data_IF_914212926597
#
_entry.id   IF_914212926597
#
_cell.length_a   1.000
_cell.length_b   1.000
_cell.length_c   1.000
_cell.angle_alpha   90.00
_cell.angle_beta   90.00
_cell.angle_gamma   90.00
#
_symmetry.space_group_name_H-M   'P 1'
#
loop_
_entity.id
_entity.type
_entity.pdbx_description
1 polymer ?
#
# COMPACT_ATOMS: atom_id res chain seq x y z
N UNK A 1 2.52 -6.14 1.40
CA UNK A 1 2.89 -6.66 0.13
C UNK A 1 2.58 -8.84 0.20
N UNK A 2 1.50 -8.40 -0.83
CA UNK A 2 1.17 -9.94 -1.11
C UNK A 2 1.30 -10.67 -2.69
N UNK A 3 0.89 -11.69 -2.84
CA UNK A 3 0.96 -12.42 -3.57
C UNK A 3 0.15 -11.37 -5.03
N UNK A 4 -0.39 -10.75 -4.92
CA UNK A 4 -0.82 -9.61 -5.65
C UNK A 4 -0.31 -7.80 -5.99
N UNK A 5 0.98 -8.47 -5.31
CA UNK A 5 1.87 -7.36 -5.98
C UNK A 5 2.96 -8.54 -7.17
N UNK A 6 2.56 -8.63 -8.05
CA UNK A 6 2.51 -9.82 -8.74
C UNK A 6 4.39 -9.89 -9.32
N UNK A 7 4.79 -11.11 -9.07
CA UNK A 7 5.93 -11.05 -9.17
C UNK A 7 6.79 -10.30 -8.10
N UNK A 8 6.75 -10.02 -6.84
CA UNK A 8 7.48 -9.34 -5.91
C UNK A 8 7.08 -10.01 -4.60
N UNK A 9 5.88 -9.97 -4.03
CA UNK A 9 5.51 -10.83 -2.66
C UNK A 9 5.36 -11.95 -2.91
N UNK A 10 5.35 -12.98 -1.88
CA UNK A 10 4.83 -14.11 -1.95
C UNK A 10 4.08 -14.36 -0.83
N UNK A 11 3.69 -13.31 0.22
CA UNK A 11 3.34 -13.45 1.38
C UNK A 11 1.48 -13.52 0.87
N UNK A 12 1.15 -14.98 0.60
CA UNK A 12 -0.19 -15.50 0.66
C UNK A 12 -0.85 -15.32 1.62
N UNK A 13 -2.41 -14.96 0.98
CA UNK A 13 -3.24 -14.01 2.02
C UNK A 13 -3.68 -14.98 3.20
N UNK A 14 -4.36 -16.21 2.91
CA UNK A 14 -4.54 -17.29 4.05
C UNK A 14 -3.62 -17.86 4.73
N UNK A 15 -2.27 -17.97 4.66
CA UNK A 15 -1.39 -18.14 5.43
C UNK A 15 -1.01 -16.87 6.30
N UNK A 16 -0.97 -15.90 5.59
CA UNK A 16 -0.62 -14.82 6.68
C UNK A 16 -1.92 -14.22 7.29
N UNK A 17 -3.23 -14.29 6.88
CA UNK A 17 -4.35 -14.21 8.23
C UNK A 17 -4.26 -15.15 9.11
N UNK A 18 -3.52 -16.32 8.43
CA UNK A 18 -3.74 -17.51 10.09
C UNK A 18 -2.38 -16.94 10.82
N UNK A 19 -1.26 -16.31 10.45
CA UNK A 19 -0.25 -16.04 11.13
C UNK A 19 -0.65 -15.00 12.04
N UNK A 20 -1.33 -13.98 11.47
CA UNK A 20 -1.81 -12.79 12.24
C UNK A 20 -2.60 -13.18 13.54
N UNK A 21 -3.74 -13.92 13.40
CA UNK A 21 -4.73 -14.90 13.88
C UNK A 21 -3.41 -15.42 15.10
N UNK A 22 -2.93 -16.60 15.32
CA UNK A 22 -1.74 -17.10 15.85
C UNK A 22 -0.84 -15.96 17.06
N UNK A 23 -0.45 -14.88 16.33
CA UNK A 23 0.03 -14.20 17.16
C UNK A 23 -0.95 -13.12 17.91
N UNK A 24 -2.37 -13.45 17.91
CA UNK A 24 -3.37 -12.66 18.83
C UNK A 24 -3.15 -11.53 18.27
N UNK A 25 -2.56 -11.37 16.98
CA UNK A 25 -3.21 -9.41 16.43
C UNK A 25 -4.54 -9.60 15.52
N UNK A 26 -4.90 -8.23 15.61
CA UNK A 26 -6.65 -7.64 15.81
C UNK A 26 -6.46 -7.04 14.42
N UNK A 27 -5.81 -6.41 14.02
CA UNK A 27 -5.74 -5.66 12.06
C UNK A 27 -4.83 -6.30 11.41
N UNK A 28 -4.74 -6.02 10.01
CA UNK A 28 -3.57 -6.18 9.21
C UNK A 28 -3.75 -5.59 7.94
N UNK A 29 -3.11 -4.54 7.42
CA UNK A 29 -3.04 -3.98 6.23
C UNK A 29 -2.83 -4.84 4.94
N UNK A 30 -3.61 -4.42 3.80
CA UNK A 30 -3.15 -4.95 2.76
C UNK A 30 -2.48 -3.76 1.67
N UNK A 31 -1.47 -3.64 1.17
CA UNK A 31 -0.99 -2.61 0.56
C UNK A 31 -0.04 -3.09 -0.92
N UNK A 32 -0.68 -3.74 -1.31
CA UNK A 32 -0.29 -4.05 -3.39
C UNK A 32 0.78 -3.12 -4.14
N UNK A 33 1.44 -3.36 -4.36
CA UNK A 33 1.74 -2.34 -5.77
C UNK A 33 1.20 -1.65 -6.88
N UNK A 34 0.33 -1.01 -6.90
CA UNK A 34 -0.24 -0.44 -7.87
C UNK A 34 -1.46 -0.77 -8.48
N UNK A 35 -1.98 -1.85 -7.16
CA UNK A 35 -3.09 -2.47 -7.62
C UNK A 35 -4.39 -2.99 -6.04
N UNK A 36 -5.35 -3.32 -6.25
CA UNK A 36 -6.31 -3.72 -5.40
C UNK A 36 -7.06 -5.02 -5.43
N UNK A 37 -6.07 -5.87 -5.99
CA UNK A 37 -6.53 -7.11 -7.03
C UNK A 37 -6.86 -8.11 -5.32
N UNK A 38 -6.31 -8.32 -4.73
CA UNK A 38 -6.40 -9.01 -3.39
C UNK A 38 -7.40 -8.50 -2.47
N UNK A 39 -7.56 -7.35 -1.92
CA UNK A 39 -8.36 -6.44 -1.50
C UNK A 39 -10.16 -7.38 -1.13
N UNK A 40 -10.27 -7.84 -1.61
CA UNK A 40 -11.77 -8.94 -1.68
C UNK A 40 -11.62 -9.86 -0.67
N UNK A 41 -10.70 -10.65 -1.30
CA UNK A 41 -10.18 -11.83 -0.77
C UNK A 41 -9.63 -11.65 0.62
N UNK A 42 -8.46 -10.63 1.37
CA UNK A 42 -7.99 -10.38 1.88
C UNK A 42 -9.11 -9.74 3.05
N UNK A 43 -10.13 -8.94 2.30
CA UNK A 43 -11.15 -8.72 3.20
C UNK A 43 -12.27 -9.94 4.00
N UNK A 44 -12.55 -10.85 3.17
CA UNK A 44 -13.35 -12.15 3.40
C UNK A 44 -12.38 -12.71 4.37
N UNK A 45 -11.27 -13.04 3.92
CA UNK A 45 -10.36 -13.75 5.02
C UNK A 45 -9.98 -13.40 6.30
N UNK A 46 -9.80 -12.01 6.31
CA UNK A 46 -9.51 -11.16 7.81
C UNK A 46 -10.98 -11.39 8.67
N UNK A 47 -12.12 -11.06 8.12
CA UNK A 47 -13.78 -11.28 8.55
C UNK A 47 -13.75 -12.15 8.99
N UNK A 48 -13.64 -13.54 8.46
CA UNK A 48 -13.79 -14.93 8.91
C UNK A 48 -12.76 -15.34 10.35
N UNK A 49 -12.04 -14.91 10.68
CA UNK A 49 -10.95 -15.02 11.60
C UNK A 49 -11.40 -13.71 12.66
N UNK A 50 -12.00 -13.04 12.59
CA UNK A 50 -12.06 -11.88 13.61
C UNK A 50 -11.34 -10.67 13.32
N UNK A 51 -10.49 -10.25 12.51
CA UNK A 51 -9.70 -9.46 12.31
C UNK A 51 -10.01 -8.81 11.61
N UNK A 52 -9.54 -7.19 12.06
CA UNK A 52 -9.83 -6.00 11.54
C UNK A 52 -9.35 -5.83 10.01
N UNK A 53 -9.35 -6.26 8.74
CA UNK A 53 -9.06 -5.71 7.19
C UNK A 53 -8.78 -3.93 6.79
N UNK A 54 -7.44 -4.11 6.92
CA UNK A 54 -7.40 -2.46 6.02
C UNK A 54 -6.86 -2.34 5.02
N UNK A 55 -7.86 -2.02 4.02
CA UNK A 55 -7.37 -2.02 2.72
C UNK A 55 -6.73 -0.57 2.48
N UNK A 56 -5.62 -1.20 1.57
CA UNK A 56 -4.97 0.20 0.99
C UNK A 56 -4.34 -0.60 -0.65
N UNK A 57 -3.27 0.63 -1.11
CA UNK A 57 -2.54 -0.02 -2.09
C UNK A 57 -1.52 1.29 -2.08
N UNK A 58 -0.21 0.77 -2.12
CA UNK A 58 1.43 1.46 -2.19
C UNK A 58 1.13 2.21 -4.17
N UNK A 59 0.65 2.85 -4.18
CA UNK A 59 0.77 3.45 -5.13
C UNK A 59 1.89 4.21 -5.96
N UNK A 60 2.25 4.22 -7.19
CA UNK A 60 2.85 4.71 -8.31
C UNK A 60 2.91 6.16 -8.05
N UNK A 61 3.34 6.78 -7.38
CA UNK A 61 3.31 8.18 -7.89
C UNK A 61 3.94 9.32 -8.50
N UNK A 62 3.66 10.22 -9.29
CA UNK A 62 4.46 10.67 -10.07
C UNK A 62 3.93 12.36 -10.23
N UNK A 63 4.50 13.54 -10.34
CA UNK A 63 4.27 14.80 -10.56
C UNK A 63 3.53 15.16 -11.19
N UNK A 64 3.60 14.51 -12.76
CA UNK A 64 2.04 14.66 -13.59
C UNK A 64 1.76 13.66 -14.55
N UNK A 65 0.85 13.47 -14.87
CA UNK A 65 0.40 12.10 -15.26
C UNK A 65 0.29 12.61 -16.83
N UNK A 66 0.18 13.92 -17.31
CA UNK A 66 0.39 14.35 -18.71
C UNK A 66 2.12 14.12 -19.09
N UNK A 67 2.85 13.99 -18.42
CA UNK A 67 4.69 13.69 -19.03
C UNK A 67 4.65 12.72 -18.53
N UNK A 68 5.73 11.85 -19.53
CA UNK A 68 5.86 10.33 -19.57
C UNK A 68 7.54 11.15 -19.81
N UNK A 69 7.90 10.89 -18.66
CA UNK A 69 9.23 11.34 -18.74
C UNK A 69 10.25 10.85 -17.81
N UNK A 70 9.91 9.12 -18.25
CA UNK A 70 10.73 8.07 -18.02
C UNK A 70 10.74 7.71 -16.34
N UNK A 71 11.00 6.87 -16.08
CA UNK A 71 10.82 5.82 -14.61
C UNK A 71 11.43 7.45 -13.05
N UNK A 72 12.21 8.04 -13.56
CA UNK A 72 12.61 8.96 -12.48
C UNK A 72 11.61 9.84 -11.64
N UNK A 73 10.63 10.10 -12.21
CA UNK A 73 9.44 11.00 -11.64
C UNK A 73 8.33 9.58 -11.01
N UNK A 74 8.62 8.59 -11.08
CA UNK A 74 7.83 7.70 -10.09
C UNK A 74 8.42 7.65 -8.65
N UNK A 75 7.36 8.02 -7.83
CA UNK A 75 7.60 7.51 -6.50
C UNK A 75 7.24 6.55 -5.51
N UNK A 76 6.66 5.90 -4.35
CA UNK A 76 6.16 5.27 -3.79
C UNK A 76 5.20 6.21 -3.04
N UNK A 77 3.82 5.69 -2.97
CA UNK A 77 2.95 6.54 -1.43
C UNK A 77 1.90 5.28 -1.08
N UNK A 78 2.19 5.01 0.04
CA UNK A 78 0.93 4.19 1.11
C UNK A 78 -0.29 4.77 0.88
N UNK A 79 -1.78 4.49 0.23
CA UNK A 79 -2.91 4.91 1.10
C UNK A 79 -3.72 3.75 1.67
N UNK A 80 -3.84 3.67 3.04
CA UNK A 80 -5.19 3.25 3.67
C UNK A 80 -6.74 3.99 3.04
N UNK A 81 -7.79 3.02 2.96
CA UNK A 81 -9.39 3.31 3.13
C UNK A 81 -9.90 3.31 4.94
N UNK A 82 -10.16 4.28 5.47
CA UNK A 82 -10.19 4.83 6.29
C UNK A 82 -12.02 4.00 6.52
N UNK A 83 -12.70 4.21 5.76
CA UNK A 83 -14.30 4.23 5.68
C UNK A 83 -14.60 3.71 4.17
N UNK A 84 -15.82 3.72 3.72
CA UNK A 84 -16.45 3.09 2.72
C UNK A 84 -16.31 4.27 1.64
N UNK A 85 -16.10 5.64 1.89
CA UNK A 85 -16.22 6.28 1.02
C UNK A 85 -14.32 6.58 0.58
N UNK A 86 -13.78 6.51 1.45
CA UNK A 86 -12.12 5.97 1.37
C UNK A 86 -11.76 4.93 0.78
N UNK A 87 -12.64 4.19 0.69
CA UNK A 87 -12.94 2.66 -0.26
C UNK A 87 -12.98 3.13 -1.52
N UNK A 88 -14.20 4.15 -1.67
CA UNK A 88 -14.57 4.29 -3.35
C UNK A 88 -13.50 5.26 -3.78
N UNK A 89 -13.04 6.08 -2.82
CA UNK A 89 -12.11 7.26 -3.23
C UNK A 89 -10.88 6.26 -3.78
N UNK A 90 -10.33 5.37 -3.26
CA UNK A 90 -8.64 4.33 -3.21
C UNK A 90 -9.25 3.57 -5.07
N UNK A 91 -10.95 2.81 -4.79
CA UNK A 91 -10.89 2.40 -6.42
C UNK A 91 -11.04 3.61 -7.51
N UNK A 92 -11.46 4.26 -7.37
CA UNK A 92 -11.05 5.84 -8.66
C UNK A 92 -9.88 5.87 -9.13
N UNK A 93 -8.94 6.11 -7.33
CA UNK A 93 -7.60 6.61 -7.99
C UNK A 93 -7.18 5.15 -8.39
N UNK A 94 -7.17 3.75 -8.02
CA UNK A 94 -6.45 3.12 -8.70
C UNK A 94 -7.19 2.82 -10.59
N UNK A 95 -8.57 2.92 -10.57
CA UNK A 95 -9.33 3.17 -12.20
C UNK A 95 -8.38 4.01 -13.10
N UNK A 96 -7.68 5.13 -12.23
CA UNK A 96 -7.04 6.08 -13.01
C UNK A 96 -6.21 6.10 -13.24
N UNK A 97 -5.26 5.39 -12.45
CA UNK A 97 -3.87 5.25 -12.88
C UNK A 97 -3.40 3.90 -13.50
N UNK A 98 -4.80 3.28 -13.98
CA UNK A 98 -4.71 2.07 -14.93
C UNK A 98 -5.14 2.60 -16.43
N UNK A 99 -6.23 3.37 -16.43
CA UNK A 99 -6.89 4.00 -17.36
C UNK A 99 -5.83 5.39 -18.26
N UNK A 100 -6.10 5.91 -17.25
CA UNK A 100 -4.94 7.81 -17.68
C UNK A 100 -3.58 7.50 -17.44
N UNK A 101 -3.19 7.24 -16.43
CA UNK A 101 -2.08 7.26 -15.69
C UNK A 101 -0.59 6.51 -15.99
N UNK A 102 -1.39 5.42 -16.93
CA UNK A 102 -0.41 4.36 -17.23
C UNK A 102 0.75 4.70 -18.21
N UNK A 103 2.02 4.55 -17.66
CA UNK A 103 3.10 4.72 -18.32
C UNK A 103 4.65 3.94 -17.49
N UNK A 104 4.53 2.62 -18.17
CA UNK A 104 5.63 2.20 -17.75
C UNK A 104 4.74 1.00 -16.54
N UNK A 105 3.92 2.10 -15.27
CA UNK A 105 3.50 1.72 -14.22
C UNK A 105 2.07 2.30 -13.84
N UNK A 106 0.96 1.73 -13.27
CA UNK A 106 -0.12 2.46 -13.25
C UNK A 106 0.04 3.49 -12.35
N UNK A 107 0.18 4.78 -12.51
CA UNK A 107 0.53 6.29 -11.58
C UNK A 107 -0.67 7.00 -11.17
N UNK A 108 -0.55 7.74 -10.46
CA UNK A 108 -1.74 9.24 -9.91
C UNK A 108 0.17 10.02 -10.15
N UNK A 109 -0.85 11.17 -9.93
CA UNK A 109 -0.43 12.35 -9.58
C UNK A 109 -0.71 12.88 -8.38
N UNK A 110 0.09 13.86 -7.26
CA UNK A 110 -0.73 14.51 -6.44
C UNK A 110 -1.59 15.36 -6.42
N UNK A 111 -2.42 15.74 -7.60
CA UNK A 111 -3.86 16.73 -8.37
C UNK A 111 -4.74 15.54 -8.09
N UNK A 112 -4.25 14.60 -8.71
CA UNK A 112 -5.49 13.44 -8.63
C UNK A 112 -5.85 13.05 -7.06
N UNK A 113 -4.77 12.80 -6.66
CA UNK A 113 -4.09 12.04 -4.69
C UNK A 113 -5.31 13.42 -4.23
N UNK A 114 -5.22 14.64 -4.35
CA UNK A 114 -6.12 16.10 -3.75
C UNK A 114 -7.19 15.73 -3.49
N UNK A 115 -7.47 15.58 -4.86
CA UNK A 115 -9.25 15.27 -5.16
C UNK A 115 -10.12 14.13 -4.68
N UNK A 116 -9.36 13.32 -4.40
CA UNK A 116 -9.58 12.16 -4.19
C UNK A 116 -9.16 11.39 -2.79
N UNK A 117 -8.55 12.78 -2.15
CA UNK A 117 -8.06 12.53 -0.56
C UNK A 117 -8.92 11.95 0.71
N UNK A 118 -10.42 12.28 0.52
CA UNK A 118 -11.41 12.12 1.67
C UNK A 118 -11.65 10.57 1.90
N UNK A 119 -11.26 10.34 2.84
CA UNK A 119 -11.85 8.76 4.37
C UNK A 119 -10.49 8.76 3.67
N UNK A 120 -9.28 8.60 3.54
CA UNK A 120 -7.86 8.10 2.99
C UNK A 120 -7.01 8.65 4.40
N UNK A 121 -5.96 7.47 4.90
CA UNK A 121 -5.18 7.74 5.44
C UNK A 121 -3.70 7.69 4.52
N UNK A 122 -2.07 8.76 4.36
CA UNK A 122 -1.38 8.60 3.73
C UNK A 122 -0.56 8.32 4.75
N UNK A 123 0.53 7.11 4.06
CA UNK A 123 2.19 7.83 4.75
C UNK A 123 3.00 7.67 3.43
N UNK A 124 4.17 8.03 4.06
CA UNK A 124 5.54 8.42 3.14
C UNK A 124 6.19 7.41 2.14
N UNK A 125 5.40 6.26 2.80
CA UNK A 125 6.05 4.73 2.12
C UNK A 125 7.81 4.77 2.50
N UNK A 126 8.52 3.33 1.76
CA UNK A 126 9.92 3.16 1.59
C UNK A 126 10.94 4.05 0.99
N UNK A 127 12.03 3.91 1.32
CA UNK A 127 13.28 4.51 0.36
C UNK A 127 13.25 5.40 -0.88
N UNK A 128 11.68 4.30 -2.12
CA UNK A 128 11.45 4.62 -3.46
C UNK A 128 9.93 5.70 -2.99
N UNK A 129 9.54 5.85 -2.22
CA UNK A 129 9.23 8.00 -1.49
C UNK A 129 9.74 9.20 -1.90
N UNK A 130 8.79 9.66 -2.61
CA UNK A 130 9.49 11.00 -3.03
C UNK A 130 10.44 11.34 -2.04
N UNK A 131 9.48 11.47 -0.95
CA UNK A 131 10.50 12.27 0.57
C UNK A 131 11.61 11.79 1.04
N UNK A 132 11.63 10.46 0.84
CA UNK A 132 12.96 9.64 1.33
C UNK A 132 13.77 9.91 0.42
N UNK A 133 13.52 9.69 -1.10
CA UNK A 133 14.61 10.04 -2.23
C UNK A 133 15.14 11.31 -1.67
N UNK A 134 13.94 12.38 -1.72
CA UNK A 134 14.56 13.96 -1.54
C UNK A 134 16.09 14.21 -0.07
N UNK A 135 15.53 13.41 0.68
CA UNK A 135 16.23 13.69 1.97
C UNK A 135 17.53 12.84 1.50
N UNK A 136 17.13 11.29 1.22
CA UNK A 136 18.86 11.08 0.59
C UNK A 136 19.97 11.88 -0.47
N UNK A 137 19.07 13.05 -1.22
CA UNK A 137 19.43 13.87 -1.77
C UNK A 137 20.09 14.97 -1.23
N UNK A 138 19.76 15.05 0.15
CA UNK A 138 20.25 16.35 0.46
C UNK A 138 19.07 17.42 0.23
N UNK A 139 18.47 17.41 -0.54
CA UNK A 139 16.70 18.18 -0.90
C UNK A 139 15.81 18.45 0.35
N UNK A 140 16.46 19.23 1.43
CA UNK A 140 16.09 19.24 2.87
C UNK A 140 14.64 20.18 2.86
N UNK A 141 14.47 21.48 1.85
CA UNK A 141 13.56 21.75 1.57
C UNK A 141 12.41 21.56 0.86
N UNK A 142 13.07 20.42 -0.41
CA UNK A 142 11.96 20.23 -1.32
C UNK A 142 11.20 18.80 -0.51
N UNK A 143 12.16 18.40 0.32
CA UNK A 143 11.36 17.39 0.96
C UNK A 143 10.62 18.00 2.24
N UNK A 144 10.48 19.23 2.79
CA UNK A 144 10.03 19.58 3.73
C UNK A 144 8.60 20.57 3.08
N UNK A 145 8.91 21.09 1.69
CA UNK A 145 7.47 21.49 0.92
C UNK A 145 6.61 20.11 0.98
N UNK A 146 6.89 18.67 0.48
CA UNK A 146 6.26 18.04 0.00
C UNK A 146 5.60 17.36 0.78
N UNK A 147 6.27 17.20 2.35
CA UNK A 147 5.30 16.90 3.66
C UNK A 147 3.95 17.88 3.84
N UNK A 148 4.62 18.87 3.93
CA UNK A 148 3.58 20.01 4.07
C UNK A 148 2.57 19.83 2.94
N UNK A 149 2.62 20.06 1.77
CA UNK A 149 1.80 19.87 1.02
C UNK A 149 0.70 18.63 0.89
N UNK A 150 1.75 17.50 1.48
CA UNK A 150 0.74 16.05 1.73
C UNK A 150 -0.22 16.20 3.46
N UNK A 151 0.61 16.96 4.13
CA UNK A 151 -0.08 17.49 5.50
C UNK A 151 -1.54 18.05 5.16
N UNK A 152 -1.30 19.37 4.21
CA UNK A 152 -2.59 20.12 3.90
C UNK A 152 -4.03 19.24 3.52
N UNK A 153 -3.28 18.32 2.49
CA UNK A 153 -3.95 17.56 1.60
C UNK A 153 -5.22 16.52 3.03
N UNK A 154 -4.41 15.71 3.62
CA UNK A 154 -4.34 14.82 4.49
C UNK A 154 -4.71 15.27 5.97
N UNK A 155 -3.84 16.50 6.47
CA UNK A 155 -4.00 17.00 8.24
C UNK A 155 -3.84 15.75 8.77
N UNK A 156 -3.99 15.71 10.16
CA UNK A 156 -4.01 14.13 11.07
C UNK A 156 -3.62 12.85 10.86
N UNK A 157 -4.21 12.25 8.75
CA UNK A 157 -3.95 10.92 8.47
C UNK A 157 -2.75 11.36 7.61
N UNK A 158 -2.37 12.38 7.64
CA UNK A 158 -0.79 12.24 6.77
C UNK A 158 0.34 11.55 8.12
N UNK A 159 0.78 10.57 7.37
CA UNK A 159 2.34 10.23 8.68
C UNK A 159 3.50 9.76 7.59
N UNK A 160 4.83 10.38 8.31
CA UNK A 160 5.69 9.86 7.84
C UNK A 160 6.40 8.46 8.01
N UNK A 161 6.73 7.43 7.17
CA UNK A 161 6.86 6.36 7.57
C UNK A 161 8.29 6.26 7.75
N UNK A 162 8.82 4.93 8.75
CA UNK A 162 10.00 4.74 8.65
C UNK A 162 9.91 3.51 8.72
N UNK A 163 11.54 2.96 8.29
CA UNK A 163 11.51 1.49 8.41
C UNK A 163 12.99 1.07 8.18
N UNK A 164 13.92 0.25 9.02
CA UNK A 164 14.77 -0.33 9.35
C UNK A 164 14.90 -1.72 9.13
N UNK A 165 15.73 -2.24 7.81
CA UNK A 165 16.00 -3.66 7.31
C UNK A 165 17.09 -3.50 6.85
N UNK A 166 17.77 -2.82 8.05
CA UNK A 166 19.25 -2.52 7.74
C UNK A 166 19.96 -2.30 6.59
N UNK A 167 19.49 -1.53 5.82
CA UNK A 167 19.76 -0.90 4.43
C UNK A 167 20.58 0.45 5.11
N UNK A 168 21.75 0.89 4.61
CA UNK A 168 22.29 2.00 5.24
C UNK A 168 21.90 3.42 5.10
N UNK A 169 20.75 3.77 3.54
CA UNK A 169 20.09 4.56 3.31
C UNK A 169 18.93 4.69 4.05
N UNK A 170 18.60 3.42 4.46
CA UNK A 170 17.36 3.84 5.68
C UNK A 170 17.74 4.29 7.11
N UNK A 171 19.07 4.06 7.65
CA UNK A 171 19.74 4.20 8.99
C UNK A 171 20.27 5.84 8.41
N UNK A 172 20.28 6.19 7.40
CA UNK A 172 20.74 7.38 7.46
C UNK A 172 19.34 8.64 7.34
N UNK A 173 18.53 8.01 6.99
CA UNK A 173 17.60 9.51 6.46
C UNK A 173 16.66 9.34 8.11
N UNK A 174 16.53 7.98 9.10
CA UNK A 174 15.84 8.00 10.45
C UNK A 174 16.25 9.31 11.29
N UNK A 175 17.24 10.17 11.28
CA UNK A 175 16.95 11.33 12.17
C UNK A 175 16.42 12.60 11.59
N UNK A 176 16.51 12.46 10.50
CA UNK A 176 16.10 13.48 9.28
C UNK A 176 14.27 13.43 9.08
N UNK A 177 14.32 12.39 9.15
CA UNK A 177 12.51 12.22 9.15
C UNK A 177 11.86 11.96 10.47
N UNK A 178 12.96 11.88 11.91
CA UNK A 178 12.65 12.51 12.70
C UNK A 178 12.68 13.87 13.34
N UNK A 179 13.41 14.24 13.28
CA UNK A 179 13.78 15.74 12.94
C UNK A 179 12.68 17.01 11.95
N UNK A 180 12.36 15.95 11.03
CA UNK A 180 11.05 16.68 10.36
C UNK A 180 9.58 16.22 10.93
N UNK A 181 9.21 15.63 11.42
CA UNK A 181 8.05 14.88 12.40
C UNK A 181 7.95 16.17 12.90
N UNK A 182 9.31 16.60 13.98
CA UNK A 182 9.16 17.57 15.16
C UNK A 182 8.87 18.75 14.45
N UNK A 183 9.50 19.40 13.81
CA UNK A 183 9.07 20.68 13.46
C UNK A 183 8.21 21.01 12.25
N UNK A 184 7.35 19.59 11.76
CA UNK A 184 6.37 19.95 10.72
C UNK A 184 5.50 19.28 11.70
N UNK A 185 5.34 19.09 12.71
CA UNK A 185 4.21 18.25 13.79
C UNK A 185 3.67 17.37 12.87
N UNK A 186 4.12 16.14 12.15
CA UNK A 186 3.51 15.06 11.37
C UNK A 186 4.41 13.99 12.10
N UNK A 187 3.04 13.14 12.55
CA UNK A 187 3.55 12.16 13.26
C UNK A 187 4.27 10.90 12.68
N UNK A 188 5.28 9.97 13.26
CA UNK A 188 6.07 8.98 12.49
C UNK A 188 5.01 7.78 12.39
N UNK A 189 5.18 6.81 11.54
CA UNK A 189 4.57 5.70 11.67
C UNK A 189 5.78 4.21 11.36
N UNK A 190 5.98 3.47 12.00
CA UNK A 190 7.02 2.03 11.71
C UNK A 190 6.08 1.81 10.81
N UNK A 191 6.45 1.24 9.65
CA UNK A 191 6.48 -0.53 9.04
C UNK A 191 7.73 -0.91 8.55
N UNK A 192 6.89 -2.43 8.25
CA UNK A 192 8.26 -2.99 7.88
C UNK A 192 8.52 -3.76 5.82
N UNK A 193 7.61 -2.86 5.19
CA UNK A 193 7.39 -3.14 3.88
C UNK A 193 7.38 -4.93 3.62
N UNK A 194 6.67 -5.34 4.19
CA UNK A 194 6.55 -7.23 3.88
C UNK A 194 6.46 -7.70 3.19
N UNK A 195 7.36 -8.68 2.67
CA UNK A 195 6.88 -9.04 1.00
C UNK A 195 6.74 -10.59 1.41
N UNK A 196 6.97 -10.96 2.48
CA UNK A 196 6.82 -12.75 2.89
C UNK A 196 7.12 -12.91 4.30
N UNK A 197 6.29 -13.94 4.69
CA UNK A 197 5.52 -13.64 5.98
C UNK A 197 6.89 -14.16 6.97
N UNK A 198 7.91 -15.02 6.45
CA UNK A 198 8.78 -16.25 7.52
C UNK A 198 10.11 -15.31 7.05
N UNK A 199 11.48 -15.06 7.80
CA UNK A 199 12.43 -14.63 7.54
C UNK A 199 13.02 -15.81 6.57
N UNK A 200 12.82 -17.18 6.58
CA UNK A 200 13.65 -18.03 5.66
C UNK A 200 12.70 -17.70 4.14
N UNK A 201 11.75 -17.42 4.16
CA UNK A 201 11.19 -17.01 2.56
C UNK A 201 12.08 -16.10 1.91
N UNK A 202 12.74 -15.48 2.36
CA UNK A 202 13.81 -14.42 1.06
C UNK A 202 14.00 -15.30 -0.06
N UNK A 203 14.54 -16.45 0.37
CA UNK A 203 15.16 -17.14 -1.22
C UNK A 203 14.21 -17.77 -1.94
N UNK A 204 13.05 -18.31 -1.40
CA UNK A 204 11.52 -17.91 -2.27
C UNK A 204 11.53 -16.60 -3.31
N UNK A 205 11.41 -15.85 -2.36
CA UNK A 205 10.97 -14.64 -3.07
C UNK A 205 12.49 -13.81 -3.97
N UNK A 206 13.61 -14.15 -3.73
CA UNK A 206 14.40 -13.89 -4.52
C UNK A 206 14.60 -14.92 -5.93
N UNK A 207 14.02 -15.96 -5.72
CA UNK A 207 13.60 -16.79 -7.04
C UNK A 207 12.35 -16.12 -7.30
N UNK A 208 11.72 -15.77 -7.40
CA UNK A 208 10.39 -14.62 -7.78
C UNK A 208 10.95 -13.31 -8.55
N UNK A 209 11.89 -13.12 -7.70
CA UNK A 209 12.21 -11.49 -8.94
C UNK A 209 13.14 -12.01 -9.84
N UNK A 210 13.95 -13.48 -9.74
CA UNK A 210 14.76 -13.80 -11.32
C UNK A 210 13.02 -14.10 -12.00
N UNK A 211 12.46 -14.05 -11.78
CA UNK A 211 11.30 -14.33 -13.18
C UNK A 211 10.71 -13.37 -13.14
N UNK A 212 10.97 -12.29 -12.38
CA UNK A 212 10.32 -10.79 -12.87
C UNK A 212 11.30 -10.28 -13.68
N UNK A 213 12.69 -10.53 -13.89
CA UNK A 213 13.63 -10.30 -14.42
C UNK A 213 14.17 -10.84 -16.09
N UNK A 214 13.48 -12.05 -15.79
CA UNK A 214 14.04 -12.64 -17.00
C UNK A 214 15.37 -13.13 -16.75
N UNK A 215 15.59 -13.34 -15.60
CA UNK A 215 17.33 -13.94 -14.76
C UNK A 215 17.32 -14.69 -14.11
N UNK A 216 18.76 -15.59 -14.12
CA UNK A 216 18.88 -16.67 -13.19
C UNK A 216 19.65 -16.08 -11.54
N UNK A 217 19.48 -17.28 -11.19
CA UNK A 217 19.97 -16.72 -9.34
C UNK A 217 21.62 -16.38 -9.35
N UNK A 218 22.43 -17.32 -10.19
CA UNK A 218 23.13 -16.70 -10.26
C UNK A 218 24.09 -15.47 -11.20
N UNK A 219 23.17 -14.67 -11.89
CA UNK A 219 22.94 -13.36 -12.56
C UNK A 219 23.84 -12.81 -11.61
N UNK A 220 24.78 -12.05 -11.72
CA UNK A 220 25.58 -11.02 -11.01
C UNK A 220 24.92 -9.69 -10.91
N UNK A 221 24.46 -9.01 -11.98
CA UNK A 221 23.67 -7.34 -12.77
C UNK A 221 22.08 -8.21 -12.16
N UNK A 222 21.82 -8.49 -11.57
CA UNK A 222 19.91 -8.74 -10.87
C UNK A 222 19.59 -8.12 -9.92
N UNK A 223 18.81 -7.44 -9.88
CA UNK A 223 18.07 -6.74 -8.64
C UNK A 223 17.61 -7.97 -8.08
N UNK A 224 18.03 -7.75 -6.51
CA UNK A 224 17.66 -8.10 -5.51
C UNK A 224 17.30 -7.48 -4.42
N UNK A 225 17.26 -8.11 -3.13
CA UNK A 225 16.88 -7.33 -2.00
C UNK A 225 18.06 -7.85 -1.63
N UNK A 226 18.86 -6.84 -0.68
CA UNK A 226 20.09 -7.11 0.08
C UNK A 226 20.29 -7.89 0.94
N UNK A 227 18.99 -7.72 2.01
CA UNK A 227 18.65 -8.10 3.01
C UNK A 227 17.84 -9.08 3.52
N UNK A 228 16.93 -10.00 4.49
CA UNK A 228 16.00 -10.84 4.32
C UNK A 228 15.06 -10.47 5.39
N UNK A 229 15.31 -8.96 5.80
CA UNK A 229 14.49 -8.05 6.54
C UNK A 229 13.17 -7.86 7.05
N UNK A 230 12.44 -8.38 5.50
CA UNK A 230 11.30 -7.79 4.86
C UNK A 230 10.24 -8.63 5.36
N UNK A 231 10.49 -9.83 6.13
CA UNK A 231 9.40 -10.56 6.64
C UNK A 231 8.65 -9.89 7.72
N UNK A 232 7.10 -10.43 8.49
CA UNK A 232 6.48 -10.22 9.05
C UNK A 232 6.72 -10.42 10.43
N UNK A 233 7.77 -9.41 11.25
CA UNK A 233 8.36 -9.14 12.40
C UNK A 233 7.14 -9.31 13.36
N UNK A 234 7.80 -9.69 14.59
CA UNK A 234 7.02 -9.13 15.64
C UNK A 234 7.32 -7.58 16.40
N UNK A 235 5.97 -8.13 17.28
CA UNK A 235 6.63 -6.21 18.13
C UNK A 235 7.54 -6.03 18.23
N UNK A 236 8.37 -7.34 19.46
CA UNK A 236 9.81 -7.53 19.49
C UNK A 236 10.70 -6.76 18.51
N UNK A 237 10.34 -7.76 17.63
CA UNK A 237 11.60 -7.23 16.61
C UNK A 237 11.76 -6.12 15.89
N UNK A 238 10.18 -5.94 15.35
CA UNK A 238 10.00 -4.34 15.58
C UNK A 238 11.02 -3.20 16.52
N UNK A 239 10.55 -3.17 18.02
CA UNK A 239 11.41 -2.80 18.68
C UNK A 239 13.05 -2.54 18.76
N UNK A 240 13.62 -4.13 18.33
CA UNK A 240 14.66 -4.11 18.50
C UNK A 240 15.29 -3.31 16.91
N UNK A 241 14.00 -3.65 15.99
CA UNK A 241 14.88 -2.84 14.44
C UNK A 241 15.01 -1.13 14.56
N UNK A 242 13.82 -0.56 15.59
CA UNK A 242 13.52 0.89 15.21
C UNK A 242 13.69 1.44 17.00
N UNK A 243 14.72 1.12 17.58
CA UNK A 243 15.42 1.50 18.92
C UNK A 243 14.93 2.67 19.11
N UNK A 244 14.50 3.69 19.71
CA UNK A 244 14.47 5.13 20.35
C UNK A 244 13.37 5.75 19.09
N UNK A 245 12.67 4.71 18.86
CA UNK A 245 11.25 4.80 17.79
C UNK A 245 10.15 4.38 18.47
N UNK A 246 10.15 3.73 19.53
CA UNK A 246 8.83 2.78 19.64
C UNK A 246 7.41 3.97 19.92
N UNK A 247 7.59 5.13 19.77
CA UNK A 247 5.92 5.92 19.60
C UNK A 247 5.69 5.64 18.07
N UNK A 248 6.26 5.66 17.30
CA UNK A 248 6.14 5.14 15.66
C UNK A 248 5.55 4.01 15.60
N UNK A 249 5.94 2.95 16.16
CA UNK A 249 5.04 1.38 16.39
C UNK A 249 3.68 1.38 16.69
N UNK A 250 3.32 2.37 17.90
CA UNK A 250 1.88 2.95 18.38
C UNK A 250 1.19 3.28 17.57
N UNK A 251 1.76 4.42 16.84
CA UNK A 251 0.92 5.13 15.99
C UNK A 251 0.33 3.84 14.97
N UNK A 252 0.56 2.65 14.72
CA UNK A 252 0.14 1.99 13.81
C UNK A 252 -1.20 1.45 14.46
N UNK A 253 -1.04 1.07 15.73
CA UNK A 253 -2.83 0.74 16.76
C UNK A 253 -3.45 2.54 16.43
N UNK A 254 -3.11 3.79 16.06
CA UNK A 254 -3.87 4.68 15.69
C UNK A 254 -4.56 4.44 14.17
N UNK A 255 -3.59 4.00 13.88
CA UNK A 255 -4.21 4.41 12.39
C UNK A 255 -5.02 3.06 11.92
N UNK A 256 -4.80 1.40 12.69
CA UNK A 256 -5.90 0.89 12.74
C UNK A 256 -7.18 1.19 13.19
N UNK A 257 -7.47 2.29 14.65
CA UNK A 257 -8.44 2.44 14.75
C UNK A 257 -9.03 3.23 13.73
N UNK A 258 -8.30 4.37 12.85
CA UNK A 258 -8.93 5.03 12.39
C UNK A 258 -9.45 3.96 10.97
N UNK A 259 -9.22 3.25 10.77
CA UNK A 259 -9.27 2.49 9.50
C UNK A 259 -10.67 1.41 10.05
N UNK A 260 -11.34 0.84 10.88
CA UNK A 260 -12.21 0.42 11.42
C UNK A 260 -13.44 0.41 10.33
N UNK A 261 -13.68 1.44 10.08
CA UNK A 261 -14.99 1.92 9.23
C UNK A 261 -15.37 1.52 8.25
N UNK A 262 -14.48 0.50 7.62
CA UNK A 262 -15.13 -0.33 6.27
C UNK A 262 -15.92 -1.05 6.32
N UNK A 263 -16.62 -1.08 6.12
CA UNK A 263 -17.60 -2.67 5.50
C UNK A 263 -17.90 -2.59 3.97
N UNK A 264 -17.24 -3.65 3.21
CA UNK A 264 -17.45 -4.20 1.90
C UNK A 264 -18.85 -4.81 1.80
N UNK A 265 -19.38 -4.82 0.97
CA UNK A 265 -21.26 -5.60 0.33
C UNK A 265 -20.69 -6.39 -0.43
N UNK A 266 -20.97 -7.27 -0.53
CA UNK A 266 -21.57 -8.38 -1.92
C UNK A 266 -22.90 -9.06 -2.09
N UNK A 267 -23.51 -8.90 -2.96
CA UNK A 267 -25.08 -9.63 -3.03
C UNK A 267 -24.96 -10.62 -3.93
N UNK A 268 -23.85 -10.99 -4.32
CA UNK A 268 -23.38 -12.48 -5.35
C UNK A 268 -23.04 -13.95 -5.00
N UNK A 269 -22.85 -13.93 -3.53
CA UNK A 269 -22.95 -14.63 -2.96
C UNK A 269 -23.74 -15.22 -1.29
N UNK A 270 -24.63 -14.66 -0.97
CA UNK A 270 -25.34 -14.58 0.11
C UNK A 270 -24.79 -14.37 0.94
N UNK A 271 -25.16 -14.49 2.43
CA UNK A 271 -24.83 -14.13 3.70
C UNK A 271 -22.97 -14.25 3.92
N UNK A 272 -22.56 -13.64 3.55
CA UNK A 272 -21.07 -13.93 4.22
C UNK A 272 -20.89 -13.51 5.65
N UNK A 273 -20.41 -14.20 6.19
CA UNK A 273 -20.74 -14.18 7.62
C UNK A 273 -19.48 -12.53 8.21
N UNK A 274 -20.67 -11.79 8.85
CA UNK A 274 -19.73 -10.68 9.24
C UNK A 274 -19.95 -9.64 8.29
N UNK A 275 -20.83 -9.81 6.99
CA UNK A 275 -21.23 -8.60 6.39
C UNK A 275 -22.59 -8.52 6.25
N UNK A 276 -22.83 -7.48 7.06
CA UNK A 276 -24.62 -6.42 7.36
C UNK A 276 -25.43 -6.58 5.55
N UNK A 277 -26.14 -7.79 5.22
CA UNK A 277 -26.56 -7.26 4.52
C UNK A 277 -26.97 -6.33 3.67
N UNK A 278 -27.78 -5.46 4.01
CA UNK A 278 -28.34 -3.91 4.14
C UNK A 278 -26.47 -3.34 2.92
N UNK A 279 -25.74 -3.53 3.00
CA UNK A 279 -24.50 -3.59 2.23
C UNK A 279 -23.81 -3.94 1.67
N UNK A 280 -24.54 -5.22 1.23
CA UNK A 280 -24.91 -6.27 -0.30
C UNK A 280 -24.78 -4.89 -1.44
N UNK A 281 -24.03 -4.67 -2.72
CA UNK A 281 -24.07 -3.90 -3.62
C UNK A 281 -26.07 -4.13 -4.18
N UNK A 282 -26.48 -3.36 -4.33
CA UNK A 282 -27.83 -3.63 -4.79
C UNK A 282 -28.15 -3.12 -6.31
N UNK A 283 -27.33 -3.78 -6.83
CA UNK A 283 -27.48 -4.03 -8.19
C UNK A 283 -27.74 -5.21 -9.27
N UNK A 284 -29.05 -5.53 -9.83
CA UNK A 284 -29.10 -6.62 -10.36
C UNK A 284 -28.80 -5.91 -12.05
N UNK A 285 -28.04 -5.16 -11.92
CA UNK A 285 -27.46 -4.64 -13.12
C UNK A 285 -26.19 -5.28 -13.11
N UNK A 286 -26.24 -6.36 -14.23
CA UNK A 286 -24.77 -6.91 -14.90
C UNK A 286 -23.93 -5.20 -15.66
N UNK A 287 -22.97 -5.45 -15.07
CA UNK A 287 -22.23 -4.26 -15.64
C UNK A 287 -21.19 -5.10 -16.94
N UNK A 288 -21.96 -5.82 -17.52
CA UNK A 288 -20.96 -6.13 -18.60
C UNK A 288 -20.99 -5.49 -19.63
N UNK A 289 -20.21 -4.38 -20.32
CA UNK A 289 -20.11 -3.59 -21.40
C UNK A 289 -21.22 -3.72 -22.50
N UNK A 290 -22.17 -3.20 -22.57
CA UNK A 290 -22.87 -3.99 -23.87
C UNK A 290 -21.89 -2.81 -24.91
N UNK A 291 -21.66 -3.94 -25.82
CA UNK A 291 -21.32 -3.17 -27.35
C UNK A 291 -22.31 -3.11 -27.59
N UNK A 292 -22.26 -1.95 -28.21
CA UNK A 292 -22.71 -1.25 -29.17
C UNK A 292 -21.99 -1.48 -30.84
N UNK A 293 -22.14 -2.26 -31.68
CA UNK A 293 -21.21 -2.49 -32.97
C UNK A 293 -21.80 -0.92 -34.11
N UNK A 294 -20.45 -0.30 -34.25
CA UNK A 294 -20.61 0.91 -34.85
C UNK A 294 -21.13 0.87 -36.04
N UNK A 295 -21.95 -0.63 -37.24
CA UNK A 295 -22.67 -0.68 -37.76
C UNK A 295 -24.90 -0.51 -37.21
N UNK A 296 -24.76 -0.03 -36.16
CA UNK A 296 -26.13 -0.05 -35.13
C UNK A 296 -26.90 -1.33 -35.37
N UNK A 297 -26.56 -2.60 -35.58
CA UNK A 297 -26.94 -3.86 -35.61
C UNK A 297 -27.12 -3.99 -33.46
N UNK A 298 -28.04 -4.52 -33.19
CA UNK A 298 -28.26 -5.00 -31.89
C UNK A 298 -27.80 -6.19 -31.54
N UNK A 299 -26.88 -6.28 -30.97
CA UNK A 299 -26.27 -7.54 -30.13
C UNK A 299 -27.40 -8.98 -30.11
N UNK A 300 -27.74 -9.87 -31.26
CA UNK A 300 -28.70 -11.20 -30.99
C UNK A 300 -28.47 -11.56 -29.95
N UNK A 301 -29.54 -11.54 -29.06
CA UNK A 301 -29.21 -12.67 -27.50
C UNK A 301 -29.17 -13.74 -27.94
#
# INVERSE_FOLDING_TARGET
HTEYSLLDGIARIKPLIKTVKERGWTSIAITDHGNMYGALQFYGECLANHINPIIGTEFYICHDLTKKVGKADMGHLVILAKDNEGYQNLLKLNSIAFVDGFYYKPRIDYDTLEKYSKGLVCLSACLAGHIPSLLLQHRFDEADALALRLKKIFGEDFYLEIQNHGLDEQIEILPYLKSMSERLGIKLVATNDVHYINKEDAEIQDVLMCVQMGKTIDDPDRMRFSTNEFYLKTREEMEKALEGYEDALDTTLEIAQKCQGLVIKSKAHGDIPGIDPKYVLASNQNYIPKYIPDTGETAVQ
#
